data_IF_432947773110
#
_entry.id   IF_432947773110
#
_cell.length_a   1.000
_cell.length_b   1.000
_cell.length_c   1.000
_cell.angle_alpha   90.00
_cell.angle_beta   90.00
_cell.angle_gamma   90.00
#
_symmetry.space_group_name_H-M   'P 1'
#
loop_
_entity.id
_entity.type
_entity.pdbx_description
1 polymer ?
#
# COMPACT_ATOMS: atom_id res chain seq x y z
N UNK A 1 -7.45 -3.30 -10.11
CA UNK A 1 -7.06 -2.06 -10.01
C UNK A 1 -8.54 -1.41 -9.15
N UNK A 2 -9.39 -2.02 -8.38
CA UNK A 2 -10.86 -1.63 -7.90
C UNK A 2 -11.25 -1.08 -7.02
N UNK A 3 -9.99 -1.33 -6.21
CA UNK A 3 -10.32 -1.37 -4.63
C UNK A 3 -10.85 0.00 -4.36
N UNK A 4 -10.36 1.15 -4.96
CA UNK A 4 -10.86 2.21 -4.04
C UNK A 4 -11.88 3.37 -4.69
N UNK A 5 -12.33 2.75 -6.01
CA UNK A 5 -13.79 3.43 -6.43
C UNK A 5 -15.11 3.06 -5.58
N UNK A 6 -15.24 2.25 -5.22
CA UNK A 6 -16.82 1.76 -4.72
C UNK A 6 -17.13 2.76 -3.62
N UNK A 7 -16.21 3.08 -2.63
CA UNK A 7 -17.00 4.18 -1.59
C UNK A 7 -17.37 5.56 -2.20
N UNK A 8 -16.65 6.65 -3.02
CA UNK A 8 -16.93 7.54 -3.34
C UNK A 8 -18.00 7.60 -4.25
N UNK A 9 -18.13 6.28 -5.21
CA UNK A 9 -19.48 6.49 -6.05
C UNK A 9 -20.87 6.17 -5.47
N UNK A 10 -20.93 5.16 -4.28
CA UNK A 10 -22.22 5.17 -3.65
C UNK A 10 -22.41 5.62 -2.32
N UNK A 11 -21.59 6.63 -2.07
CA UNK A 11 -22.21 7.87 -1.22
C UNK A 11 -22.98 8.53 -1.32
N UNK A 12 -23.80 9.46 -1.15
CA UNK A 12 -25.10 10.66 -1.14
C UNK A 12 -24.28 12.08 -1.70
N UNK A 13 -23.03 12.19 -1.00
CA UNK A 13 -22.23 12.99 -0.96
C UNK A 13 -20.76 12.76 -2.08
N UNK A 14 -20.58 12.02 -2.68
CA UNK A 14 -19.65 11.19 -2.96
C UNK A 14 -18.90 12.07 -4.51
N UNK A 15 -19.95 12.54 -4.82
CA UNK A 15 -20.01 13.46 -6.19
C UNK A 15 -18.77 14.73 -5.84
N UNK A 16 -18.74 15.11 -4.49
CA UNK A 16 -18.14 16.66 -4.06
C UNK A 16 -16.65 16.25 -3.80
N UNK A 17 -16.47 14.50 -3.00
CA UNK A 17 -14.78 14.40 -3.05
C UNK A 17 -14.40 13.22 -4.22
N UNK A 18 -15.16 13.64 -5.18
CA UNK A 18 -14.78 12.43 -6.58
C UNK A 18 -13.23 12.93 -7.55
N UNK A 19 -12.46 12.56 -6.71
CA UNK A 19 -10.70 12.94 -7.47
C UNK A 19 -10.38 12.63 -8.61
N UNK A 20 -11.57 11.81 -9.61
CA UNK A 20 -10.98 11.16 -10.60
C UNK A 20 -10.71 12.20 -11.92
N UNK A 21 -11.60 13.64 -12.14
CA UNK A 21 -11.30 14.57 -12.86
C UNK A 21 -10.14 15.35 -12.60
N UNK A 22 -9.93 15.78 -11.53
CA UNK A 22 -8.65 16.30 -11.07
C UNK A 22 -7.34 15.39 -11.12
N UNK A 23 -7.04 14.31 -10.99
CA UNK A 23 -6.20 13.25 -11.39
C UNK A 23 -6.26 13.35 -12.85
N UNK A 24 -7.43 13.29 -13.67
CA UNK A 24 -7.08 13.20 -15.01
C UNK A 24 -6.60 14.15 -15.71
N UNK A 25 -6.96 15.50 -15.33
CA UNK A 25 -6.53 17.02 -15.45
C UNK A 25 -4.67 17.28 -15.08
N UNK A 26 -4.61 16.53 -13.83
CA UNK A 26 -3.46 16.75 -13.55
C UNK A 26 -1.67 15.78 -14.36
N UNK A 27 -2.38 14.73 -15.12
CA UNK A 27 -2.11 13.45 -15.81
C UNK A 27 -2.26 14.51 -17.22
N UNK A 28 -3.06 15.05 -17.32
CA UNK A 28 -2.87 15.85 -18.76
C UNK A 28 -1.46 16.90 -18.84
N UNK A 29 -1.63 17.66 -17.76
CA UNK A 29 -0.75 18.64 -17.19
C UNK A 29 0.93 17.94 -16.95
N UNK A 30 1.06 16.84 -16.67
CA UNK A 30 2.45 16.68 -16.42
C UNK A 30 2.76 16.22 -17.89
N UNK A 31 1.88 15.52 -18.62
CA UNK A 31 2.35 14.99 -19.70
C UNK A 31 3.09 16.45 -21.14
N UNK A 32 1.95 17.35 -20.86
CA UNK A 32 2.54 18.44 -21.32
C UNK A 32 3.61 19.16 -21.04
N UNK A 33 3.52 19.57 -19.98
CA UNK A 33 4.94 19.94 -19.13
C UNK A 33 6.23 19.33 -19.55
N UNK A 34 6.44 17.77 -19.68
CA UNK A 34 7.34 16.84 -19.96
C UNK A 34 7.63 17.20 -21.39
N UNK A 35 6.94 17.24 -21.96
CA UNK A 35 6.48 17.56 -23.88
C UNK A 35 7.64 18.73 -24.22
N UNK A 36 6.76 19.91 -23.15
CA UNK A 36 7.56 21.21 -23.06
C UNK A 36 8.66 21.08 -22.86
N UNK A 37 9.54 20.60 -21.87
CA UNK A 37 11.08 20.04 -21.70
C UNK A 37 11.80 19.37 -22.44
N UNK A 38 11.14 18.71 -23.36
CA UNK A 38 12.13 17.68 -24.59
C UNK A 38 11.87 16.34 -23.71
N UNK A 39 11.49 15.65 -23.02
CA UNK A 39 11.26 14.17 -22.63
C UNK A 39 9.73 13.43 -23.43
N UNK A 40 9.89 12.06 -23.36
CA UNK A 40 9.30 11.74 -23.59
C UNK A 40 7.38 11.44 -23.08
N UNK A 41 8.11 11.47 -21.60
CA UNK A 41 6.77 11.27 -20.35
C UNK A 41 7.11 11.99 -19.47
N UNK A 42 6.31 11.98 -18.61
CA UNK A 42 6.41 12.60 -16.94
C UNK A 42 7.57 12.01 -16.20
N UNK A 43 7.21 10.33 -16.60
CA UNK A 43 8.19 9.64 -16.03
C UNK A 43 9.97 9.74 -16.03
N UNK A 44 9.93 10.00 -16.98
CA UNK A 44 11.24 10.35 -17.66
C UNK A 44 11.91 11.80 -16.82
N UNK A 45 10.97 12.60 -16.67
CA UNK A 45 11.15 13.81 -16.35
C UNK A 45 11.16 13.69 -14.74
N UNK A 46 10.34 12.79 -14.38
CA UNK A 46 10.82 12.37 -12.63
C UNK A 46 11.66 11.83 -12.09
N UNK A 47 12.75 11.30 -13.10
CA UNK A 47 14.13 10.22 -12.81
C UNK A 47 15.45 11.04 -13.11
N UNK A 48 15.10 12.28 -13.93
CA UNK A 48 16.12 12.81 -13.94
C UNK A 48 16.76 13.69 -12.72
N UNK A 49 15.76 13.88 -11.02
CA UNK A 49 16.36 14.25 -9.82
C UNK A 49 16.90 12.72 -9.21
N UNK A 50 16.88 11.91 -9.96
CA UNK A 50 16.33 10.48 -8.73
C UNK A 50 17.27 9.71 -9.13
N UNK A 51 18.18 8.52 -8.51
CA UNK A 51 18.98 7.76 -8.41
C UNK A 51 18.91 7.00 -9.60
N UNK A 52 17.49 6.49 -10.02
CA UNK A 52 17.13 5.22 -10.86
C UNK A 52 17.43 5.99 -12.33
N UNK A 53 18.26 4.97 -13.35
CA UNK A 53 18.50 5.39 -14.37
C UNK A 53 17.88 5.42 -15.36
N UNK A 54 16.39 4.89 -15.74
CA UNK A 54 15.30 4.69 -16.86
C UNK A 54 14.42 4.06 -16.12
N UNK A 55 13.42 4.61 -16.66
CA UNK A 55 11.14 4.41 -16.18
C UNK A 55 11.29 2.42 -16.39
N UNK A 56 12.08 2.16 -17.53
CA UNK A 56 12.42 1.09 -17.66
C UNK A 56 12.52 0.01 -16.65
N UNK A 57 13.61 0.30 -15.99
CA UNK A 57 14.63 -0.65 -14.76
C UNK A 57 13.80 -0.36 -13.78
N UNK A 58 13.03 0.58 -13.36
CA UNK A 58 11.85 0.75 -12.24
C UNK A 58 11.16 -0.43 -12.43
N UNK A 59 10.17 -0.21 -13.56
CA UNK A 59 9.03 -0.98 -13.86
C UNK A 59 9.62 -2.64 -13.73
N UNK A 60 10.78 -3.03 -14.42
CA UNK A 60 11.52 -4.31 -14.20
C UNK A 60 11.68 -4.50 -12.66
N UNK A 61 12.30 -4.06 -11.87
CA UNK A 61 12.55 -3.83 -10.24
C UNK A 61 10.99 -4.12 -9.26
N UNK A 62 10.34 -3.66 -9.87
CA UNK A 62 8.66 -3.51 -9.03
C UNK A 62 8.08 -5.13 -9.82
N UNK A 63 8.12 -5.26 -10.91
CA UNK A 63 7.68 -6.81 -11.68
C UNK A 63 8.87 -7.60 -10.64
N UNK A 64 10.01 -7.79 -10.44
CA UNK A 64 10.91 -8.40 -10.00
C UNK A 64 10.43 -9.14 -8.47
N UNK A 65 10.18 -8.09 -7.65
CA UNK A 65 9.80 -7.93 -6.36
C UNK A 65 8.42 -8.46 -6.59
N UNK A 66 7.48 -7.71 -7.00
CA UNK A 66 6.22 -8.61 -6.71
C UNK A 66 6.16 -10.04 -7.28
N UNK A 67 7.49 -10.32 -8.12
CA UNK A 67 6.84 -12.09 -8.52
C UNK A 67 7.56 -12.66 -7.16
N UNK A 68 8.62 -11.81 -6.75
CA UNK A 68 8.89 -12.59 -5.04
C UNK A 68 8.13 -12.53 -4.17
N UNK A 69 7.54 -11.57 -4.28
CA UNK A 69 6.33 -10.85 -2.88
C UNK A 69 5.42 -11.92 -2.70
N UNK A 70 4.76 -12.09 -4.24
CA UNK A 70 3.44 -12.65 -4.11
C UNK A 70 3.05 -14.34 -3.75
N UNK A 71 4.23 -15.04 -3.82
CA UNK A 71 3.77 -16.39 -3.33
C UNK A 71 4.19 -15.57 -1.45
N UNK A 72 4.26 -15.51 -0.96
CA UNK A 72 3.88 -14.49 0.56
C UNK A 72 3.00 -14.28 0.69
N UNK A 73 2.11 -13.26 -0.13
CA UNK A 73 0.93 -12.57 -0.07
C UNK A 73 0.08 -13.57 -0.47
N UNK A 74 0.22 -14.72 -0.99
CA UNK A 74 -0.87 -15.94 -1.28
C UNK A 74 -1.18 -16.94 0.12
N UNK A 75 0.13 -17.22 0.63
CA UNK A 75 0.32 -18.29 1.75
C UNK A 75 -0.34 -17.45 2.42
N UNK A 76 0.03 -16.05 2.85
CA UNK A 76 -0.87 -15.33 3.64
C UNK A 76 -2.81 -14.69 4.14
N UNK A 77 -3.12 -14.89 2.34
CA UNK A 77 -4.60 -15.42 2.18
C UNK A 77 -5.25 -16.36 2.68
N UNK A 78 -4.14 -17.49 2.66
CA UNK A 78 -4.77 -18.56 2.57
C UNK A 78 -4.88 -19.02 3.94
N UNK A 79 -3.96 -18.89 4.61
CA UNK A 79 -4.17 -18.23 6.46
C UNK A 79 -5.12 -17.74 6.86
N UNK A 80 -5.49 -16.60 6.66
CA UNK A 80 -6.53 -15.74 6.66
C UNK A 80 -7.40 -16.61 6.71
N UNK A 81 -7.85 -16.89 5.42
CA UNK A 81 -9.09 -17.94 5.29
C UNK A 81 -9.50 -18.72 5.35
N UNK A 82 -8.32 -19.99 5.81
CA UNK A 82 -8.11 -21.18 7.25
C UNK A 82 -8.35 -20.84 8.13
N UNK A 83 -7.94 -19.55 8.80
CA UNK A 83 -8.73 -19.14 10.26
C UNK A 83 -9.84 -18.77 10.16
N UNK A 84 -10.03 -18.07 9.17
CA UNK A 84 -11.23 -17.78 9.27
C UNK A 84 -12.72 -18.72 9.13
N UNK A 85 -13.01 -20.02 8.34
CA UNK A 85 -13.40 -20.76 8.14
C UNK A 85 -13.16 -21.65 9.75
N UNK A 86 -12.30 -21.81 10.30
CA UNK A 86 -12.07 -22.25 11.79
C UNK A 86 -12.57 -21.68 12.81
N UNK A 87 -12.91 -20.27 12.89
CA UNK A 87 -13.16 -19.38 13.99
C UNK A 87 -15.01 -18.79 13.90
N UNK A 88 -15.15 -18.67 12.84
CA UNK A 88 -16.21 -17.59 12.72
C UNK A 88 -17.14 -17.83 11.52
N UNK A 89 -17.11 -19.07 11.16
CA UNK A 89 -17.94 -19.61 9.45
C UNK A 89 -17.51 -19.04 8.57
N UNK A 90 -17.20 -17.29 8.32
CA UNK A 90 -17.02 -16.48 7.63
C UNK A 90 -16.45 -17.48 6.22
N UNK A 91 -17.67 -17.34 5.10
CA UNK A 91 -17.16 -18.55 4.02
C UNK A 91 -16.64 -17.59 2.93
N UNK A 92 -16.30 -16.33 3.13
CA UNK A 92 -15.94 -15.90 2.42
C UNK A 92 -15.17 -14.62 3.20
N UNK A 93 -13.97 -14.32 3.06
CA UNK A 93 -13.05 -13.28 3.53
C UNK A 93 -13.08 -11.98 2.41
N UNK A 94 -13.48 -11.08 3.03
CA UNK A 94 -13.54 -9.41 2.01
C UNK A 94 -12.68 -8.77 2.46
N UNK A 95 -11.77 -7.87 1.53
CA UNK A 95 -10.81 -6.92 1.64
C UNK A 95 -10.83 -6.15 3.28
N UNK A 96 -11.73 -5.48 3.92
CA UNK A 96 -12.10 -4.95 5.11
C UNK A 96 -11.94 -5.91 6.22
N UNK A 97 -11.90 -7.13 5.93
CA UNK A 97 -11.92 -8.13 7.21
C UNK A 97 -10.29 -8.85 7.43
N UNK A 98 -9.53 -8.54 6.37
CA UNK A 98 -8.01 -8.57 6.38
C UNK A 98 -7.88 -7.99 7.72
N UNK A 99 -7.30 -7.27 8.30
CA UNK A 99 -6.98 -6.56 9.20
C UNK A 99 -7.52 -6.85 10.41
N UNK A 100 -8.59 -7.56 10.49
CA UNK A 100 -8.85 -7.77 11.77
C UNK A 100 -8.83 -8.83 11.53
N UNK A 101 -8.64 -10.01 11.41
CA UNK A 101 -8.21 -11.36 11.01
C UNK A 101 -6.79 -11.67 11.30
N UNK A 102 -6.10 -10.74 10.33
CA UNK A 102 -4.47 -11.06 10.89
C UNK A 102 -3.92 -10.00 12.35
N UNK A 103 -4.77 -9.35 12.80
CA UNK A 103 -5.03 -8.88 14.15
C UNK A 103 -4.72 -10.60 15.12
N UNK A 104 -5.47 -11.09 14.94
CA UNK A 104 -6.43 -12.26 15.58
C UNK A 104 -5.03 -13.40 15.30
N UNK A 105 -4.72 -13.63 14.05
CA UNK A 105 -3.75 -14.38 13.73
C UNK A 105 -2.40 -13.79 14.75
N UNK A 106 -2.22 -12.93 14.62
CA UNK A 106 -0.63 -12.26 15.19
C UNK A 106 -1.00 -13.15 17.01
N UNK A 107 -2.24 -12.71 17.21
CA UNK A 107 -2.00 -12.80 19.09
C UNK A 107 -2.07 -14.44 19.20
N UNK A 108 -1.63 -15.22 18.69
CA UNK A 108 -1.40 -17.27 18.65
C UNK A 108 -0.12 -16.81 18.24
N UNK A 109 0.79 -16.07 17.85
CA UNK A 109 2.75 -15.81 18.02
C UNK A 109 2.36 -15.17 19.59
N UNK A 110 3.17 -15.82 20.30
CA UNK A 110 3.07 -15.11 21.86
C UNK A 110 3.74 -13.97 21.76
N UNK A 111 3.83 -12.96 21.11
CA UNK A 111 4.82 -11.38 21.16
C UNK A 111 2.99 -10.77 21.21
N UNK A 112 2.43 -10.02 22.29
CA UNK A 112 1.33 -9.24 22.11
C UNK A 112 2.00 -7.67 21.94
N UNK A 113 1.23 -7.12 20.94
CA UNK A 113 1.38 -5.35 20.58
C UNK A 113 0.86 -5.03 21.68
N UNK A 114 0.80 -4.92 22.41
CA UNK A 114 0.01 -3.68 23.51
C UNK A 114 0.90 -3.75 24.40
N UNK A 115 1.63 -5.10 24.82
CA UNK A 115 2.67 -5.14 25.70
C UNK A 115 3.67 -4.59 25.17
N UNK A 116 4.36 -4.35 23.77
CA UNK A 116 5.46 -3.98 22.72
C UNK A 116 5.13 -2.24 23.13
N UNK A 117 3.84 -1.71 23.42
CA UNK A 117 3.88 -0.24 23.53
C UNK A 117 4.05 -0.14 24.55
N UNK A 118 3.97 -0.51 26.04
CA UNK A 118 4.33 -0.13 27.07
C UNK A 118 5.68 0.30 27.13
N UNK A 119 6.34 -1.22 26.47
CA UNK A 119 7.71 -1.09 26.61
C UNK A 119 8.63 0.19 25.64
N UNK A 120 8.28 0.32 24.55
CA UNK A 120 8.43 1.14 23.94
C UNK A 120 7.87 2.90 24.52
N UNK A 121 8.94 2.96 25.25
CA UNK A 121 8.98 4.39 26.21
C UNK A 121 9.60 5.13 25.27
N UNK A 122 8.90 6.22 24.36
CA UNK A 122 9.66 6.85 23.55
C UNK A 122 10.92 7.72 23.95
N UNK A 123 11.05 7.96 25.26
CA UNK A 123 12.01 8.51 25.97
C UNK A 123 13.67 8.25 25.86
N UNK A 124 13.03 6.80 26.28
CA UNK A 124 14.67 5.71 26.00
C UNK A 124 14.59 5.40 23.95
N UNK A 125 13.82 5.63 23.67
CA UNK A 125 13.99 5.35 21.87
C UNK A 125 14.42 6.61 21.07
N UNK A 126 14.43 7.83 21.98
CA UNK A 126 14.74 8.83 21.08
C UNK A 126 16.17 9.35 21.85
N UNK A 127 16.50 8.94 23.12
CA UNK A 127 17.75 9.09 23.41
C UNK A 127 19.16 8.85 23.08
N UNK A 128 18.70 7.02 22.73
CA UNK A 128 19.81 6.66 21.57
C UNK A 128 19.55 6.63 20.58
N UNK A 129 18.76 7.38 19.16
CA UNK A 129 18.79 7.46 18.02
C UNK A 129 19.61 9.00 18.26
N UNK A 130 19.54 9.80 18.93
CA UNK A 130 20.22 11.11 19.13
C UNK A 130 21.79 11.59 19.36
N UNK A 131 22.75 10.10 19.62
CA UNK A 131 23.28 9.60 19.87
C UNK A 131 24.81 9.30 18.60
N UNK A 132 23.91 9.22 17.64
CA UNK A 132 24.41 8.66 16.36
C UNK A 132 24.22 9.89 15.58
#
# INVERSE_FOLDING_TARGET
MQICRRSSDIAEEGALFDNSLIIAKILKLRYQQAKILGFSNPAELSLTTKMANSPEDVVVFLKELAAKAKPFAQKELDEINNYSNQIESIRKVEPWDIPFISEKLKKQVPIDNEELRTISHWARYFRTFRNC
#
